data_IF_986239951373
#
_entry.id   IF_986239951373
#
_cell.length_a   1.000
_cell.length_b   1.000
_cell.length_c   1.000
_cell.angle_alpha   90.00
_cell.angle_beta   90.00
_cell.angle_gamma   90.00
#
_symmetry.space_group_name_H-M   'P 1'
#
loop_
_entity.id
_entity.type
_entity.pdbx_description
1 polymer ?
#
# COMPACT_ATOMS: atom_id res chain seq x y z
N UNK A 1 16.91 5.49 -11.24
CA UNK A 1 16.30 4.96 -11.44
C UNK A 1 15.12 5.11 -11.90
N UNK A 2 14.24 4.84 -12.60
CA UNK A 2 12.93 4.83 -12.80
C UNK A 2 12.09 4.98 -11.92
N UNK A 3 10.99 5.37 -11.91
CA UNK A 3 9.79 5.79 -10.97
C UNK A 3 8.88 5.37 -12.03
N UNK A 4 8.40 4.14 -11.74
CA UNK A 4 7.00 4.24 -12.22
C UNK A 4 6.05 4.51 -11.16
N UNK A 5 4.18 4.95 -11.82
CA UNK A 5 3.36 5.46 -11.22
C UNK A 5 2.49 4.61 -11.07
N UNK A 6 1.93 4.15 -9.44
CA UNK A 6 0.87 2.88 -9.16
C UNK A 6 -0.61 3.80 -9.17
N UNK A 7 -1.41 3.37 -10.02
CA UNK A 7 -2.92 3.63 -9.48
C UNK A 7 -3.92 2.97 -9.16
N UNK A 8 -4.23 2.68 -7.83
CA UNK A 8 -5.17 1.60 -7.82
C UNK A 8 -6.66 2.60 -7.37
N UNK A 9 -7.52 1.55 -7.96
CA UNK A 9 -8.88 1.86 -7.69
C UNK A 9 -9.39 0.59 -6.80
N UNK A 10 -9.75 1.38 -5.52
CA UNK A 10 -10.43 -0.03 -4.24
C UNK A 10 -12.00 1.21 -3.97
N UNK A 11 -12.52 0.07 -3.15
CA UNK A 11 -13.95 0.81 -2.88
C UNK A 11 -14.02 1.35 -1.22
N UNK A 12 -15.08 1.93 -0.85
CA UNK A 12 -14.83 3.12 0.16
C UNK A 12 -14.29 2.30 1.23
N UNK A 13 -14.57 1.03 1.62
CA UNK A 13 -14.55 0.28 2.50
C UNK A 13 -12.78 -0.62 2.81
N UNK A 14 -12.15 -0.54 1.95
CA UNK A 14 -11.31 -0.83 2.35
C UNK A 14 -10.50 0.01 2.04
N UNK A 15 -10.50 1.32 1.51
CA UNK A 15 -9.71 2.54 1.46
C UNK A 15 -10.20 3.14 2.99
N UNK A 16 -11.07 2.87 3.79
CA UNK A 16 -11.17 3.38 5.02
C UNK A 16 -10.36 2.33 5.80
N UNK A 17 -10.23 0.84 5.65
CA UNK A 17 -9.50 0.22 6.59
C UNK A 17 -7.67 0.70 6.54
N UNK A 18 -7.19 0.74 4.85
CA UNK A 18 -6.30 1.60 4.43
C UNK A 18 -5.67 2.66 5.52
N UNK A 19 -6.62 4.09 5.45
CA UNK A 19 -6.64 4.92 5.84
C UNK A 19 -6.21 4.65 7.81
N UNK A 20 -7.69 3.80 8.09
CA UNK A 20 -7.17 3.76 9.82
C UNK A 20 -5.91 3.25 10.45
N UNK A 21 -5.22 2.01 9.44
CA UNK A 21 -3.88 1.22 9.26
C UNK A 21 -2.88 2.46 9.30
N UNK A 22 -2.79 3.35 8.33
CA UNK A 22 -1.91 4.43 8.69
C UNK A 22 -1.91 5.44 9.43
N UNK A 23 -3.35 5.69 9.70
CA UNK A 23 -3.21 6.72 11.28
C UNK A 23 -2.60 6.14 12.49
N UNK A 24 -3.25 4.47 12.46
CA UNK A 24 -2.67 4.11 13.79
C UNK A 24 -0.97 3.77 13.66
N UNK A 25 -0.46 3.35 12.78
CA UNK A 25 0.85 3.34 12.79
C UNK A 25 2.15 4.26 12.33
N UNK A 26 1.16 5.67 11.75
CA UNK A 26 2.17 6.86 11.45
C UNK A 26 2.61 6.66 10.29
N UNK A 27 2.09 5.78 8.92
CA UNK A 27 2.88 5.13 7.99
C UNK A 27 1.83 6.34 6.81
N UNK A 28 2.96 6.05 5.60
CA UNK A 28 2.00 6.86 4.43
C UNK A 28 1.26 5.51 3.65
N UNK A 29 -0.03 5.55 2.81
CA UNK A 29 -0.06 4.65 2.37
C UNK A 29 0.37 4.28 1.32
N UNK A 30 1.33 5.00 0.54
CA UNK A 30 2.32 4.57 -0.57
C UNK A 30 3.85 3.78 0.14
N UNK A 31 4.47 3.64 1.30
CA UNK A 31 4.92 2.95 2.19
C UNK A 31 4.34 1.56 3.09
N UNK A 32 2.75 1.68 3.36
CA UNK A 32 2.57 0.40 3.40
C UNK A 32 2.03 -0.36 2.35
N UNK A 33 1.98 0.39 0.97
CA UNK A 33 1.73 -0.11 -0.41
C UNK A 33 2.95 -1.34 -0.93
N UNK A 34 4.22 -0.04 -0.83
CA UNK A 34 5.66 -0.15 -0.89
C UNK A 34 6.20 -1.80 -0.44
N UNK A 35 5.52 -1.80 1.13
CA UNK A 35 6.11 -2.82 1.88
C UNK A 35 5.43 -3.88 2.09
N UNK A 36 4.18 -4.42 1.63
CA UNK A 36 3.06 -5.63 0.32
C UNK A 36 3.84 -5.91 -0.22
N UNK A 37 4.24 -4.95 -1.40
CA UNK A 37 5.01 -5.27 -2.31
C UNK A 37 6.39 -5.83 -2.29
N UNK A 38 7.09 -5.23 -1.38
CA UNK A 38 8.46 -5.62 -1.18
C UNK A 38 8.24 -7.43 -0.14
N UNK A 39 6.91 -7.88 0.42
CA UNK A 39 7.44 -8.88 1.04
C UNK A 39 6.18 -9.97 0.06
N UNK A 40 6.03 -9.55 -0.99
CA UNK A 40 5.27 -10.80 -2.17
C UNK A 40 7.03 -11.35 -3.00
N UNK A 41 7.19 -12.76 -2.25
CA UNK A 41 8.00 -13.14 -2.69
C UNK A 41 8.06 -13.64 -4.42
N UNK A 42 8.94 -13.54 -4.81
CA UNK A 42 9.32 -13.85 -6.18
C UNK A 42 9.15 -15.67 -6.23
N UNK A 43 7.77 -16.25 -6.45
CA UNK A 43 7.64 -17.43 -5.86
C UNK A 43 8.54 -18.15 -6.64
N UNK A 44 9.22 -19.27 -5.71
CA UNK A 44 9.89 -20.56 -5.95
C UNK A 44 9.03 -21.44 -6.60
#
# INVERSE_FOLDING_TARGET
>A
MSREQLHIRVNQEEYAKLERYCKKHKRSKSDVIREFIRSLSDGD
#
